data_IF_125043272979
#
_entry.id   IF_125043272979
#
_cell.length_a   1.000
_cell.length_b   1.000
_cell.length_c   1.000
_cell.angle_alpha   90.00
_cell.angle_beta   90.00
_cell.angle_gamma   90.00
#
_symmetry.space_group_name_H-M   'P 1'
#
loop_
_entity.id
_entity.type
_entity.pdbx_description
1 polymer ?
#
# COMPACT_ATOMS: atom_id res chain seq x y z
N UNK A 1 15.56 2.04 -14.04
CA UNK A 1 14.79 0.81 -13.97
C UNK A 1 15.93 -0.55 -14.52
N UNK A 2 15.99 -1.46 -13.04
CA UNK A 2 16.74 -2.46 -13.08
C UNK A 2 15.76 -3.68 -13.95
N UNK A 3 16.76 -4.49 -14.30
CA UNK A 3 16.29 -6.05 -15.19
C UNK A 3 16.00 -6.90 -13.85
N UNK A 4 14.54 -7.70 -14.10
CA UNK A 4 14.03 -8.62 -12.64
C UNK A 4 13.01 -9.21 -13.83
N UNK A 5 13.02 -10.36 -12.90
CA UNK A 5 12.03 -11.68 -13.04
C UNK A 5 10.46 -11.64 -12.82
N UNK A 6 9.48 -12.03 -13.73
CA UNK A 6 7.98 -11.97 -13.40
C UNK A 6 7.35 -13.53 -13.13
N UNK A 7 7.01 -13.45 -12.30
CA UNK A 7 5.84 -14.75 -12.05
C UNK A 7 4.63 -14.47 -11.95
N UNK A 8 3.95 -14.69 -12.51
CA UNK A 8 2.25 -14.66 -12.43
C UNK A 8 1.77 -15.94 -11.68
N UNK A 9 1.21 -15.17 -10.03
CA UNK A 9 0.46 -16.25 -9.21
C UNK A 9 -0.68 -16.15 -9.44
N UNK A 10 -1.23 -17.43 -9.29
CA UNK A 10 -2.93 -17.98 -9.26
C UNK A 10 -3.96 -17.92 -8.26
N UNK A 11 -2.74 -18.03 -7.14
CA UNK A 11 -3.48 -18.22 -5.51
C UNK A 11 -2.32 -17.31 -4.75
N UNK A 12 -3.12 -17.23 -3.85
CA UNK A 12 -2.20 -16.73 -2.65
C UNK A 12 -1.01 -17.17 -1.84
N UNK A 13 -1.10 -18.57 -1.67
CA UNK A 13 -0.28 -18.95 -1.18
C UNK A 13 1.11 -19.65 -2.06
N UNK A 14 0.18 -19.38 -3.33
CA UNK A 14 1.42 -19.67 -4.48
C UNK A 14 2.47 -18.56 -4.44
N UNK A 15 1.86 -17.35 -4.61
CA UNK A 15 2.26 -15.99 -4.57
C UNK A 15 3.28 -15.46 -2.99
N UNK A 16 2.75 -16.10 -2.18
CA UNK A 16 3.61 -16.25 -0.67
C UNK A 16 4.81 -16.83 -0.61
N UNK A 17 4.94 -18.26 -1.14
CA UNK A 17 5.72 -19.08 -1.21
C UNK A 17 6.67 -18.11 -2.50
N UNK A 18 6.21 -18.21 -4.11
CA UNK A 18 6.90 -17.38 -4.73
C UNK A 18 7.58 -16.55 -4.40
N UNK A 19 7.14 -15.13 -3.89
CA UNK A 19 8.31 -13.94 -3.22
C UNK A 19 8.65 -14.61 -2.02
N UNK A 20 8.74 -15.44 -1.51
CA UNK A 20 9.45 -16.04 -0.47
C UNK A 20 10.90 -16.38 -0.76
N UNK A 21 10.47 -17.23 -1.57
CA UNK A 21 11.39 -18.26 -2.97
C UNK A 21 13.00 -16.83 -3.14
N UNK A 22 12.45 -15.61 -3.55
CA UNK A 22 13.49 -15.16 -4.04
C UNK A 22 14.01 -13.70 -3.50
N UNK A 23 15.24 -12.91 -2.95
CA UNK A 23 15.82 -12.08 -2.77
C UNK A 23 15.60 -11.21 -3.36
N UNK A 24 15.02 -10.13 -2.58
CA UNK A 24 14.76 -8.50 -3.36
C UNK A 24 13.69 -8.43 -4.04
N UNK A 25 12.61 -9.41 -3.59
CA UNK A 25 11.30 -9.48 -4.49
C UNK A 25 10.32 -8.67 -4.22
N UNK A 26 9.64 -8.56 -5.14
CA UNK A 26 8.29 -7.45 -4.30
C UNK A 26 6.74 -7.62 -5.28
N UNK A 27 5.76 -8.08 -4.13
CA UNK A 27 4.61 -7.98 -4.88
C UNK A 27 4.07 -6.72 -6.22
N UNK A 28 3.50 -6.96 -6.78
CA UNK A 28 2.88 -6.60 -8.26
C UNK A 28 1.55 -6.17 -8.40
N UNK A 29 0.89 -5.65 -7.78
CA UNK A 29 -0.66 -5.93 -7.94
C UNK A 29 -0.96 -4.53 -9.47
N UNK A 30 -1.13 -3.26 -9.22
CA UNK A 30 -1.81 -2.67 -10.06
C UNK A 30 -1.04 -1.65 -10.35
N UNK A 31 0.14 -1.79 -10.27
CA UNK A 31 1.39 -1.45 -10.66
C UNK A 31 1.75 0.44 -10.47
N UNK A 32 0.60 0.80 -10.17
CA UNK A 32 0.57 2.50 -10.25
C UNK A 32 1.68 3.45 -9.40
N UNK A 33 1.66 2.27 -8.13
CA UNK A 33 2.94 2.97 -7.58
C UNK A 33 4.51 2.62 -7.31
N UNK A 34 4.31 0.89 -7.65
CA UNK A 34 5.42 -0.01 -7.76
C UNK A 34 5.99 0.44 -8.75
N UNK A 35 5.53 0.39 -10.13
CA UNK A 35 6.24 0.66 -11.51
C UNK A 35 7.14 2.17 -11.42
N UNK A 36 5.82 2.70 -10.77
CA UNK A 36 6.71 4.39 -11.01
C UNK A 36 7.78 4.38 -10.14
N UNK A 37 7.89 3.90 -8.74
CA UNK A 37 9.06 3.85 -8.13
C UNK A 37 10.90 3.08 -8.49
N UNK A 38 10.10 2.48 -9.51
CA UNK A 38 11.22 1.34 -10.01
C UNK A 38 11.44 2.40 -11.23
N UNK A 39 11.06 2.75 -12.05
CA UNK A 39 11.46 3.90 -13.26
C UNK A 39 12.30 5.44 -12.51
N UNK A 40 12.16 5.65 -11.06
CA UNK A 40 12.54 6.60 -10.39
C UNK A 40 14.33 5.95 -9.61
N UNK A 41 14.15 4.42 -9.89
CA UNK A 41 15.01 3.65 -9.07
C UNK A 41 15.10 3.89 -7.86
N UNK A 42 13.85 3.94 -7.01
CA UNK A 42 13.82 4.58 -5.74
C UNK A 42 13.37 2.82 -5.08
N UNK A 43 12.50 1.99 -5.66
CA UNK A 43 12.24 0.26 -5.86
C UNK A 43 13.20 -0.49 -6.63
N UNK A 44 13.57 -1.25 -6.59
CA UNK A 44 15.18 -1.78 -7.06
C UNK A 44 14.77 -3.85 -7.06
N UNK A 45 13.20 -4.22 -7.29
CA UNK A 45 13.46 -5.55 -7.04
C UNK A 45 14.14 -6.49 -8.51
N UNK A 46 14.56 -7.61 -7.70
CA UNK A 46 15.16 -8.44 -8.75
C UNK A 46 14.25 -9.12 -9.27
N UNK A 47 12.82 -9.63 -8.63
CA UNK A 47 12.32 -10.96 -9.11
C UNK A 47 10.65 -9.77 -8.82
N UNK A 48 9.43 -10.26 -9.55
CA UNK A 48 8.18 -9.93 -9.15
C UNK A 48 7.35 -10.85 -9.37
N UNK A 49 6.38 -10.75 -7.95
CA UNK A 49 5.33 -11.65 -8.10
C UNK A 49 4.02 -11.29 -8.11
N UNK A 50 3.16 -10.94 -9.49
CA UNK A 50 2.35 -10.86 -10.06
C UNK A 50 0.81 -10.96 -9.23
N UNK A 51 0.11 -10.45 -8.86
CA UNK A 51 -0.82 -10.80 -7.96
C UNK A 51 -2.22 -11.07 -9.03
N UNK A 52 -2.11 -10.52 -10.47
CA UNK A 52 -3.33 -9.99 -11.18
C UNK A 52 -3.85 -11.30 -11.47
N UNK A 53 -3.80 -12.39 -11.48
CA UNK A 53 -4.87 -13.83 -11.84
C UNK A 53 -5.63 -14.15 -10.47
N UNK A 54 -4.91 -13.62 -9.46
CA UNK A 54 -5.22 -14.39 -7.94
C UNK A 54 -7.16 -13.99 -7.36
N UNK A 55 -7.86 -14.56 -6.94
CA UNK A 55 -9.58 -14.61 -7.12
C UNK A 55 -9.27 -13.77 -6.00
N UNK A 56 -8.91 -12.72 -5.86
CA UNK A 56 -9.47 -11.45 -4.97
C UNK A 56 -9.65 -10.46 -4.67
N UNK A 57 -10.74 -10.69 -6.09
CA UNK A 57 -11.54 -8.91 -6.45
C UNK A 57 -13.26 -9.24 -6.05
N UNK A 58 -13.54 -10.11 -4.90
CA UNK A 58 -14.65 -9.54 -5.02
C UNK A 58 -14.84 -8.72 -3.64
N UNK A 59 -16.09 -8.47 -3.32
CA UNK A 59 -16.77 -7.46 -2.58
C UNK A 59 -17.70 -8.31 -2.13
N UNK A 60 -18.00 -8.37 -0.87
CA UNK A 60 -19.13 -9.55 0.13
C UNK A 60 -19.49 -9.00 1.24
N UNK A 61 -20.61 -9.15 1.23
CA UNK A 61 -21.17 -9.15 2.74
C UNK A 61 -20.53 -9.91 3.43
N UNK A 62 -20.61 -9.63 5.12
CA UNK A 62 -20.04 -10.50 5.94
C UNK A 62 -21.70 -10.99 7.08
N UNK A 63 -21.10 -12.04 7.68
CA UNK A 63 -22.35 -12.24 8.52
C UNK A 63 -22.48 -11.58 9.74
N UNK A 64 -21.47 -11.14 10.38
CA UNK A 64 -22.12 -10.07 11.32
C UNK A 64 -22.38 -8.29 10.71
N UNK A 65 -22.58 -8.78 9.39
CA UNK A 65 -23.10 -7.51 8.54
C UNK A 65 -22.22 -6.43 8.45
N UNK A 66 -20.64 -6.85 8.38
CA UNK A 66 -19.40 -5.85 7.54
C UNK A 66 -19.73 -6.39 6.23
N UNK A 67 -18.63 -5.41 5.72
CA UNK A 67 -18.17 -5.58 3.99
C UNK A 67 -16.85 -6.03 3.70
N UNK A 68 -16.44 -7.39 3.25
CA UNK A 68 -14.96 -7.37 3.00
C UNK A 68 -14.44 -7.05 1.79
N UNK A 69 -13.76 -6.22 1.04
CA UNK A 69 -12.88 -5.89 -0.12
C UNK A 69 -11.87 -6.73 -0.22
N UNK A 70 -11.68 -7.46 -1.34
CA UNK A 70 -10.92 -8.24 -2.08
C UNK A 70 -10.51 -7.21 -2.24
N UNK A 71 -8.52 -7.61 -1.83
CA UNK A 71 -7.50 -7.08 -2.11
C UNK A 71 -7.20 -6.54 -3.47
N UNK A 72 -7.41 -6.96 -4.59
CA UNK A 72 -7.57 -6.93 -5.92
C UNK A 72 -8.92 -6.50 -6.57
N UNK A 73 -9.82 -5.97 -5.92
CA UNK A 73 -10.78 -5.32 -6.51
C UNK A 73 -9.63 -4.01 -6.63
N UNK A 74 -10.35 -3.45 -7.93
CA UNK A 74 -9.68 -1.76 -8.27
C UNK A 74 -10.62 -1.07 -7.57
N UNK A 75 -9.96 0.17 -7.49
CA UNK A 75 -10.55 1.31 -6.22
C UNK A 75 -11.82 1.86 -6.83
N UNK A 76 -11.79 1.56 -8.26
CA UNK A 76 -12.71 1.85 -9.37
C UNK A 76 -14.34 1.16 -9.08
N UNK A 77 -13.73 -0.42 -8.83
CA UNK A 77 -15.23 -1.21 -8.72
C UNK A 77 -15.32 -1.25 -7.38
N UNK A 78 -14.10 -1.04 -6.39
CA UNK A 78 -14.60 -0.69 -4.80
C UNK A 78 -15.88 0.56 -4.65
N UNK A 79 -15.46 1.62 -5.46
CA UNK A 79 -16.01 2.78 -5.56
C UNK A 79 -17.30 2.71 -5.83
N UNK A 80 -17.03 2.41 -6.71
CA UNK A 80 -19.15 2.02 -7.39
C UNK A 80 -19.55 0.70 -7.12
N UNK A 81 -19.19 0.25 -6.07
CA UNK A 81 -19.56 -1.01 -5.53
C UNK A 81 -21.23 -0.68 -4.33
N UNK A 82 -22.23 -0.88 -5.49
CA UNK A 82 -23.55 -0.66 -4.33
C UNK A 82 -23.63 -0.68 -2.79
N UNK A 83 -22.93 -2.03 -2.53
CA UNK A 83 -22.89 -1.81 -1.01
C UNK A 83 -22.13 -0.93 -0.25
N UNK A 84 -21.01 -0.65 -1.54
CA UNK A 84 -20.07 0.25 -0.61
C UNK A 84 -20.57 2.36 -0.63
N UNK A 85 -21.42 2.33 -1.96
CA UNK A 85 -22.25 3.52 -1.97
C UNK A 85 -23.42 3.96 -0.89
N UNK A 86 -23.72 2.79 -0.54
CA UNK A 86 -24.86 2.60 0.00
C UNK A 86 -24.88 2.30 1.34
N UNK A 87 -23.57 1.92 2.16
CA UNK A 87 -23.35 1.49 3.30
C UNK A 87 -22.44 2.60 3.79
N UNK A 88 -21.06 2.35 2.96
CA UNK A 88 -19.98 3.07 3.82
C UNK A 88 -19.83 4.55 2.43
N UNK A 89 -20.62 5.47 2.66
CA UNK A 89 -20.18 6.37 1.30
C UNK A 89 -19.29 7.31 1.95
N UNK A 90 -18.44 7.65 2.65
CA UNK A 90 -17.16 7.88 3.78
C UNK A 90 -16.00 7.24 2.44
N UNK A 91 -16.22 6.00 2.42
CA UNK A 91 -15.18 5.09 1.71
C UNK A 91 -15.58 5.50 0.03
N UNK A 92 -16.58 5.52 -0.62
CA UNK A 92 -16.40 5.68 -1.91
C UNK A 92 -15.88 7.18 -2.37
N UNK A 93 -16.63 8.37 -1.67
CA UNK A 93 -16.00 9.29 -1.82
C UNK A 93 -14.55 9.58 -1.53
N UNK A 94 -14.15 9.15 -0.69
CA UNK A 94 -12.85 9.19 -0.57
C UNK A 94 -12.05 8.37 -1.86
N UNK A 95 -12.16 7.54 -2.15
CA UNK A 95 -11.63 7.01 -3.37
C UNK A 95 -11.88 7.93 -4.81
N UNK A 96 -13.26 8.42 -4.72
CA UNK A 96 -13.25 9.32 -6.17
C UNK A 96 -12.78 10.73 -5.96
N UNK A 97 -12.53 11.19 -4.70
CA UNK A 97 -11.62 12.24 -4.56
C UNK A 97 -9.94 12.12 -4.85
N UNK A 98 -9.43 10.87 -4.72
CA UNK A 98 -7.99 10.68 -5.03
C UNK A 98 -7.60 10.21 -6.33
N UNK A 99 -6.30 10.64 -6.98
CA UNK A 99 -6.19 10.10 -8.59
C UNK A 99 -7.18 10.67 -9.65
N UNK A 100 -6.91 9.87 -11.17
CA UNK A 100 -7.77 10.00 -11.78
C UNK A 100 -8.33 8.82 -12.07
N UNK A 101 -9.64 8.62 -13.21
CA UNK A 101 -10.34 7.44 -13.42
C UNK A 101 -9.41 6.68 -13.63
N UNK A 102 -8.50 6.94 -14.59
CA UNK A 102 -7.48 5.84 -15.32
C UNK A 102 -6.51 4.72 -14.16
N UNK A 103 -6.04 6.15 -13.68
CA UNK A 103 -5.25 5.04 -12.14
C UNK A 103 -6.37 4.30 -11.56
N UNK A 104 -7.05 4.96 -10.84
CA UNK A 104 -8.36 4.05 -10.26
C UNK A 104 -9.01 2.92 -10.82
N UNK A 105 -8.60 2.28 -12.02
CA UNK A 105 -9.55 1.43 -12.87
C UNK A 105 -8.41 0.63 -12.85
N UNK A 106 -7.02 0.55 -12.16
CA UNK A 106 -5.86 -0.20 -12.21
C UNK A 106 -5.30 -0.42 -11.01
N UNK A 107 -5.34 0.63 -10.38
CA UNK A 107 -5.35 0.66 -8.59
C UNK A 107 -5.96 -0.48 -7.74
N UNK A 108 -5.09 -1.53 -6.86
CA UNK A 108 -5.96 -2.12 -6.21
C UNK A 108 -6.20 -2.03 -5.04
N UNK A 109 -7.01 -2.32 -3.82
CA UNK A 109 -7.34 -1.68 -2.94
C UNK A 109 -6.29 -1.91 -1.58
N UNK A 110 -5.60 -3.56 -2.01
CA UNK A 110 -4.60 -3.86 -1.26
C UNK A 110 -3.50 -2.66 -1.96
N UNK A 111 -2.88 -3.00 -2.89
CA UNK A 111 -1.84 -1.91 -3.28
C UNK A 111 -2.12 0.07 -3.15
N UNK A 112 -3.04 0.41 -3.02
CA UNK A 112 -3.16 1.45 -2.30
C UNK A 112 -3.04 1.60 -0.83
N UNK A 113 -3.06 0.95 -0.04
CA UNK A 113 -2.66 0.75 1.46
C UNK A 113 -1.29 1.35 1.22
N UNK A 114 -0.37 0.35 0.66
CA UNK A 114 0.98 -0.02 0.64
C UNK A 114 1.63 1.77 -0.71
N UNK A 115 1.16 2.43 -0.87
CA UNK A 115 1.63 3.11 -1.44
C UNK A 115 2.37 4.00 -0.76
N UNK A 116 2.94 4.52 -1.02
CA UNK A 116 4.19 5.42 -0.59
C UNK A 116 4.24 7.05 -0.87
N UNK A 117 4.93 7.74 0.05
CA UNK A 117 4.68 9.12 0.17
C UNK A 117 5.21 9.85 -0.90
N UNK A 118 4.52 10.70 -1.22
CA UNK A 118 4.91 11.93 -1.96
C UNK A 118 6.02 13.26 -2.14
N UNK A 119 6.78 12.82 -0.67
CA UNK A 119 7.65 13.70 -0.59
C UNK A 119 8.81 13.86 -1.41
N UNK A 120 8.91 15.31 -1.80
CA UNK A 120 10.01 15.73 -2.79
C UNK A 120 11.61 15.12 -2.81
N UNK A 121 11.79 15.42 -1.44
CA UNK A 121 13.17 14.42 -1.05
C UNK A 121 13.02 13.28 -1.31
N UNK A 122 12.29 12.55 -1.12
CA UNK A 122 12.13 10.99 -1.15
C UNK A 122 12.19 10.38 -2.45
N UNK A 123 11.55 10.97 -3.54
CA UNK A 123 11.25 11.18 -5.17
C UNK A 123 13.42 11.65 -5.47
N UNK A 124 13.35 12.25 -5.26
CA UNK A 124 15.18 13.22 -5.41
C UNK A 124 16.22 12.43 -4.90
N UNK A 125 16.74 11.17 -5.81
CA UNK A 125 18.04 10.80 -5.42
C UNK A 125 19.24 11.24 -4.81
N UNK A 126 19.18 12.71 -4.88
CA UNK A 126 20.69 13.38 -4.58
C UNK A 126 20.19 14.02 -3.64
N UNK A 127 19.65 14.00 -2.91
CA UNK A 127 18.96 14.64 -1.02
C UNK A 127 18.99 13.41 -0.22
N UNK A 128 18.98 13.76 0.32
CA UNK A 128 19.21 13.22 1.86
C UNK A 128 18.12 12.51 2.17
N UNK A 129 17.93 10.70 2.26
CA UNK A 129 16.36 10.91 3.10
C UNK A 129 16.36 9.54 3.87
N UNK A 130 16.33 9.55 5.10
CA UNK A 130 16.41 8.38 5.98
C UNK A 130 15.16 7.36 5.52
N UNK A 131 14.34 7.65 4.94
CA UNK A 131 13.23 6.88 4.36
C UNK A 131 13.40 5.85 3.04
N UNK A 132 14.74 6.08 2.63
CA UNK A 132 15.25 5.59 1.10
C UNK A 132 16.05 5.33 1.70
N UNK A 133 17.10 5.49 2.48
CA UNK A 133 18.43 5.33 3.04
C UNK A 133 18.78 5.53 4.70
N UNK A 134 18.45 4.52 5.77
CA UNK A 134 18.32 5.38 7.15
C UNK A 134 19.90 5.58 7.48
N UNK A 135 19.65 6.60 7.91
CA UNK A 135 21.07 7.93 8.37
C UNK A 135 21.84 8.31 7.87
N UNK A 136 20.81 8.80 6.51
CA UNK A 136 21.50 9.93 5.32
C UNK A 136 21.15 11.36 5.68
N UNK A 137 19.84 11.48 6.55
CA UNK A 137 19.13 12.59 7.48
C UNK A 137 18.07 12.80 6.49
N UNK A 138 17.28 13.62 6.58
CA UNK A 138 15.76 14.31 6.50
C UNK A 138 16.12 15.84 5.52
N UNK A 139 15.96 15.64 4.38
CA UNK A 139 16.46 16.72 3.82
C UNK A 139 14.96 17.83 4.08
N UNK A 140 13.82 17.22 4.37
CA UNK A 140 12.33 18.15 4.44
C UNK A 140 12.09 18.76 5.55
N UNK A 141 13.41 18.84 6.82
CA UNK A 141 13.10 19.20 8.17
C UNK A 141 13.56 20.87 8.00
N UNK A 142 14.98 21.23 7.03
CA UNK A 142 15.13 22.39 6.80
C UNK A 142 14.79 22.48 5.56
N UNK A 143 14.47 22.09 4.50
CA UNK A 143 13.98 22.53 3.37
C UNK A 143 12.15 22.63 2.99
N UNK A 144 12.04 23.42 2.04
CA UNK A 144 10.50 22.77 1.37
C UNK A 144 9.62 21.97 1.80
N UNK A 145 8.96 22.10 3.21
CA UNK A 145 8.32 21.00 3.46
C UNK A 145 6.56 21.67 3.73
N UNK A 146 6.33 22.18 2.86
CA UNK A 146 4.72 22.78 2.57
C UNK A 146 3.55 21.32 2.86
N UNK A 147 4.13 20.19 2.13
CA UNK A 147 3.10 19.26 1.56
C UNK A 147 3.93 17.93 2.99
N UNK A 148 4.61 18.27 3.86
CA UNK A 148 4.88 17.35 4.79
C UNK A 148 3.46 17.60 6.35
N UNK A 149 3.88 16.34 7.16
CA UNK A 149 2.84 15.77 8.23
C UNK A 149 3.04 17.36 8.97
N UNK A 150 2.45 17.50 9.97
CA UNK A 150 2.71 18.60 10.99
C UNK A 150 2.18 17.71 12.46
N UNK A 151 1.51 16.36 12.27
CA UNK A 151 1.65 15.49 13.59
C UNK A 151 1.91 14.28 13.33
N UNK A 152 1.94 13.18 14.31
CA UNK A 152 2.51 12.20 14.02
C UNK A 152 3.83 11.58 13.28
N UNK A 153 4.80 13.29 12.95
CA UNK A 153 6.27 13.03 12.92
C UNK A 153 7.08 12.36 13.64
N UNK A 154 8.62 12.38 13.42
CA UNK A 154 9.94 12.62 13.83
C UNK A 154 11.01 13.32 13.64
N UNK A 155 12.27 13.35 14.30
CA UNK A 155 13.64 14.32 13.71
C UNK A 155 14.11 13.32 12.85
N UNK A 156 13.76 11.84 12.23
CA UNK A 156 14.02 11.00 11.59
C UNK A 156 13.32 11.50 10.12
N UNK A 157 12.07 11.28 10.26
CA UNK A 157 11.06 12.07 9.00
C UNK A 157 9.69 12.49 9.56
N UNK A 158 9.40 14.14 8.44
CA UNK A 158 7.68 14.46 8.65
C UNK A 158 7.40 14.08 7.05
N UNK A 159 7.36 12.83 6.45
CA UNK A 159 6.49 12.61 5.65
C UNK A 159 5.50 11.97 5.50
N UNK A 160 4.30 12.38 4.66
CA UNK A 160 3.23 11.93 4.43
C UNK A 160 2.59 10.15 4.55
N UNK A 161 1.30 9.80 4.48
CA UNK A 161 0.67 8.72 3.55
C UNK A 161 -0.14 9.32 3.09
N UNK A 162 0.02 9.43 1.42
CA UNK A 162 -1.00 10.22 0.76
C UNK A 162 -2.39 9.68 0.11
N UNK A 163 -2.90 8.18 1.19
CA UNK A 163 -3.84 7.69 0.80
C UNK A 163 -4.75 8.28 1.25
N UNK A 164 -5.85 8.91 0.56
CA UNK A 164 -7.63 9.26 0.85
C UNK A 164 -8.21 8.27 1.40
N UNK A 165 -7.79 6.95 1.04
CA UNK A 165 -8.81 5.77 1.30
C UNK A 165 -8.45 5.72 2.46
N UNK A 166 -7.16 5.30 2.86
CA UNK A 166 -6.79 5.27 4.24
C UNK A 166 -7.53 5.91 5.09
N UNK A 167 -7.80 7.19 4.77
CA UNK A 167 -8.12 8.13 5.80
C UNK A 167 -9.55 7.66 6.35
N UNK A 168 -10.82 6.97 5.30
CA UNK A 168 -11.94 6.50 5.27
C UNK A 168 -11.49 5.02 6.02
N UNK A 169 -10.84 4.42 5.70
CA UNK A 169 -10.66 2.84 6.21
C UNK A 169 -10.48 2.85 8.03
N UNK A 170 -9.53 3.86 8.52
CA UNK A 170 -8.97 4.23 9.80
C UNK A 170 -10.45 4.72 10.28
N UNK A 171 -10.78 5.29 9.88
CA UNK A 171 -12.41 5.97 10.33
C UNK A 171 -13.10 5.43 10.65
N UNK A 172 -13.58 4.20 9.75
CA UNK A 172 -14.42 3.46 9.94
C UNK A 172 -13.88 1.51 10.75
N UNK A 173 -12.49 1.81 11.10
CA UNK A 173 -12.18 0.86 12.25
C UNK A 173 -12.15 -0.13 11.42
N UNK A 174 -11.63 -0.11 9.78
CA UNK A 174 -11.49 -1.46 9.38
C UNK A 174 -10.07 -2.56 9.75
N UNK A 175 -10.45 -3.62 8.94
CA UNK A 175 -9.95 -4.75 9.78
C UNK A 175 -8.81 -5.40 8.54
N UNK A 176 -7.23 -4.84 8.25
CA UNK A 176 -6.74 -5.60 7.32
C UNK A 176 -6.35 -7.44 7.41
N UNK A 177 -6.87 -7.58 6.64
CA UNK A 177 -6.33 -9.33 6.29
C UNK A 177 -4.78 -10.02 5.57
N UNK A 178 -3.92 -10.56 6.54
CA UNK A 178 -2.62 -10.55 5.52
C UNK A 178 -2.79 -12.10 5.76
N UNK A 179 -2.01 -12.51 4.32
CA UNK A 179 -1.37 -14.23 4.58
C UNK A 179 -0.23 -14.11 4.30
N UNK A 180 1.00 -14.43 4.63
CA UNK A 180 2.07 -14.95 5.20
C UNK A 180 2.80 -16.47 5.22
N UNK A 181 4.10 -16.27 5.04
CA UNK A 181 4.74 -17.71 5.46
C UNK A 181 4.73 -18.29 6.63
N UNK A 182 4.06 -17.85 7.64
CA UNK A 182 3.69 -18.26 8.88
C UNK A 182 2.03 -18.58 9.28
N UNK A 183 1.04 -18.08 7.66
CA UNK A 183 -0.13 -18.13 7.61
C UNK A 183 -1.00 -16.68 7.54
N UNK A 184 -2.48 -16.98 8.03
CA UNK A 184 -3.08 -16.02 7.76
C UNK A 184 -2.80 -15.00 9.58
N UNK A 185 -3.17 -13.96 9.42
CA UNK A 185 -3.68 -12.96 10.30
C UNK A 185 -4.44 -11.86 9.94
N UNK A 186 -4.95 -11.33 11.19
CA UNK A 186 -5.42 -9.93 10.89
C UNK A 186 -4.86 -8.93 11.94
N UNK A 187 -4.64 -7.53 10.84
CA UNK A 187 -4.39 -6.19 11.71
C UNK A 187 -5.55 -5.20 11.45
N UNK A 188 -5.66 -4.55 12.61
CA UNK A 188 -6.35 -3.34 12.99
C UNK A 188 -6.28 -2.29 11.86
N UNK A 189 -6.92 -1.11 11.26
CA UNK A 189 -6.12 -0.32 10.44
C UNK A 189 -5.13 0.71 11.31
N UNK A 190 -6.09 0.90 12.40
CA UNK A 190 -5.02 1.84 13.36
C UNK A 190 -3.54 1.23 13.68
N UNK A 191 -3.46 -0.20 13.60
CA UNK A 191 -2.30 -0.60 13.58
C UNK A 191 -1.65 -1.19 12.53
N UNK A 192 -1.99 -0.74 11.29
CA UNK A 192 -1.21 -1.33 9.92
C UNK A 192 -0.62 -0.33 9.19
N UNK A 193 -0.88 0.81 9.50
CA UNK A 193 0.28 1.79 9.32
C UNK A 193 0.98 2.44 10.84
N UNK A 194 2.39 2.86 10.71
CA UNK A 194 3.00 2.98 12.00
C UNK A 194 4.02 4.67 11.60
N UNK A 195 3.73 5.13 12.41
CA UNK A 195 4.48 6.13 12.98
C UNK A 195 6.52 6.11 12.27
N UNK A 196 6.75 7.05 11.65
CA UNK A 196 8.68 6.74 11.29
C UNK A 196 8.90 6.90 12.49
N UNK A 197 9.14 7.30 13.78
CA UNK A 197 10.16 7.17 14.25
C UNK A 197 11.42 6.95 14.12
N UNK A 198 12.10 6.24 14.26
CA UNK A 198 13.73 6.09 14.33
C UNK A 198 14.15 5.27 12.60
N UNK A 199 13.14 5.13 12.23
CA UNK A 199 12.53 3.45 11.23
C UNK A 199 11.81 3.81 10.10
N UNK A 200 11.98 4.88 9.68
CA UNK A 200 10.96 5.72 8.63
C UNK A 200 11.52 4.94 7.73
N UNK A 201 11.80 4.22 7.18
CA UNK A 201 12.07 3.52 5.90
C UNK A 201 11.04 1.98 5.95
N UNK A 202 10.04 2.12 6.91
CA UNK A 202 9.22 1.20 7.11
C UNK A 202 7.60 1.63 7.20
N UNK A 203 7.19 1.80 6.14
CA UNK A 203 5.47 2.48 6.22
C UNK A 203 4.51 1.85 7.39
N UNK A 204 4.56 0.87 6.98
CA UNK A 204 3.54 -0.18 7.83
C UNK A 204 4.48 -1.64 8.89
N UNK A 205 3.36 -2.38 9.25
CA UNK A 205 3.53 -3.44 9.68
C UNK A 205 3.24 -4.59 9.33
N UNK A 206 3.39 -4.74 8.06
CA UNK A 206 3.66 -6.25 7.51
C UNK A 206 5.01 -6.99 7.59
N UNK A 207 4.90 -8.37 8.13
CA UNK A 207 6.19 -8.86 8.30
C UNK A 207 6.51 -9.51 6.85
N UNK A 208 7.96 -9.60 6.49
CA UNK A 208 8.48 -10.13 5.46
C UNK A 208 7.48 -10.78 4.74
N UNK A 209 7.05 -11.09 3.38
CA UNK A 209 6.46 -12.00 2.96
C UNK A 209 5.01 -11.91 3.23
N UNK A 210 4.42 -11.01 3.74
CA UNK A 210 3.14 -11.25 3.68
C UNK A 210 2.66 -10.25 2.96
N UNK A 211 0.96 -10.70 2.46
CA UNK A 211 0.83 -10.54 1.02
C UNK A 211 -0.70 -9.79 1.81
N UNK A 212 -1.64 -8.67 1.05
CA UNK A 212 -2.71 -8.11 1.82
C UNK A 212 -3.60 -8.99 0.89
N UNK A 213 -4.70 -9.58 1.42
CA UNK A 213 -6.02 -10.56 0.54
C UNK A 213 -7.00 -9.94 1.02
N UNK A 214 -7.25 -8.90 2.14
CA UNK A 214 -8.83 -8.16 2.36
C UNK A 214 -8.95 -7.78 3.17
N UNK A 215 -9.75 -6.54 2.86
CA UNK A 215 -9.93 -5.41 4.21
C UNK A 215 -11.72 -5.79 4.50
N UNK A 216 -11.85 -5.62 5.80
CA UNK A 216 -13.12 -6.17 6.40
C UNK A 216 -13.28 -5.00 7.41
#
# INVERSE_FOLDING_TARGET
MNSFTLTQATAADEAVRDLTSHDGAAYLGGGTNLVDLMKYNLERPTHLTSLGLLPLTDITSLPDGGLRLGALATNADTAWHPEVEKRYPLLSQTILAGATPQLRNVATNGGNLNQRTRCYYFYDLATPCNKREPGTGCSALTGPNRVCGVLGTSESCIATQPSDMCVALAALEAVVRVQGPDGERTIKFDDYHRLPGDQPEKDNTLKPGELVVSID
#
